data_IF_799866314815
#
_entry.id   IF_799866314815
#
_cell.length_a   1.000
_cell.length_b   1.000
_cell.length_c   1.000
_cell.angle_alpha   90.00
_cell.angle_beta   90.00
_cell.angle_gamma   90.00
#
_symmetry.space_group_name_H-M   'P 1'
#
loop_
_entity.id
_entity.type
_entity.pdbx_description
1 polymer ?
#
# COMPACT_ATOMS: atom_id res chain seq x y z
N UNK A 1 4.88 -2.97 -19.46
CA UNK A 1 6.97 -2.84 -19.59
C UNK A 1 6.87 -3.05 -17.72
N UNK A 2 8.15 -3.70 -17.39
CA UNK A 2 8.27 -4.34 -16.17
C UNK A 2 9.07 -3.55 -15.72
N UNK A 3 8.58 -2.94 -14.11
CA UNK A 3 8.99 -1.97 -13.33
C UNK A 3 9.91 -2.39 -11.96
N UNK A 4 10.95 -2.61 -11.78
CA UNK A 4 11.37 -2.91 -10.07
C UNK A 4 10.93 -1.94 -9.56
N UNK A 5 10.01 -1.62 -8.56
CA UNK A 5 9.53 -0.40 -7.56
C UNK A 5 10.82 0.19 -6.95
N UNK A 6 12.05 -0.54 -6.75
CA UNK A 6 12.95 -0.12 -6.22
C UNK A 6 14.33 0.29 -7.01
N UNK A 7 13.91 0.41 -8.18
CA UNK A 7 14.98 1.00 -8.90
C UNK A 7 14.46 2.32 -9.37
N UNK A 8 14.91 3.66 -8.92
CA UNK A 8 14.80 5.07 -9.26
C UNK A 8 15.25 5.51 -10.98
N UNK A 9 15.93 4.49 -11.77
CA UNK A 9 15.92 4.73 -12.83
C UNK A 9 14.85 3.80 -13.81
N UNK A 10 13.94 2.76 -13.24
CA UNK A 10 13.30 2.51 -13.94
C UNK A 10 12.39 3.25 -13.47
N UNK A 11 11.64 3.89 -12.57
CA UNK A 11 10.37 4.62 -12.42
C UNK A 11 10.44 6.06 -13.12
N UNK A 12 11.59 6.86 -13.47
CA UNK A 12 11.94 7.45 -14.69
C UNK A 12 11.31 7.28 -15.77
N UNK A 13 11.48 5.85 -16.75
CA UNK A 13 11.58 5.59 -17.54
C UNK A 13 10.07 4.84 -17.94
N UNK A 14 9.70 4.31 -16.75
CA UNK A 14 7.84 3.70 -16.21
C UNK A 14 7.52 5.18 -16.57
N UNK A 15 7.55 6.19 -15.62
CA UNK A 15 6.93 7.89 -15.99
C UNK A 15 6.58 8.37 -17.58
N UNK A 16 8.07 8.24 -17.90
CA UNK A 16 7.84 8.87 -18.83
C UNK A 16 7.50 8.02 -20.78
N UNK A 17 7.49 6.78 -20.19
CA UNK A 17 6.55 5.41 -21.36
C UNK A 17 5.01 5.95 -21.10
N UNK A 18 4.65 6.36 -19.71
CA UNK A 18 3.16 5.83 -19.55
C UNK A 18 2.47 7.30 -19.65
N UNK A 19 3.48 8.48 -19.85
CA UNK A 19 3.14 9.77 -20.64
C UNK A 19 2.92 9.74 -22.18
N UNK A 20 3.82 9.18 -22.70
CA UNK A 20 3.76 8.86 -23.91
C UNK A 20 2.94 7.81 -24.65
N UNK A 21 2.65 7.54 -24.20
CA UNK A 21 1.48 6.06 -24.79
C UNK A 21 -0.29 6.58 -23.90
N UNK A 22 0.06 7.58 -22.96
CA UNK A 22 -1.35 7.88 -22.33
C UNK A 22 -1.62 9.47 -22.42
N UNK A 23 -0.61 10.25 -23.10
CA UNK A 23 -0.99 11.44 -23.26
C UNK A 23 -0.78 12.69 -21.77
N UNK A 24 -0.92 11.30 -20.66
CA UNK A 24 -0.99 12.56 -19.27
C UNK A 24 -0.28 11.25 -18.18
N UNK A 25 -0.55 11.96 -16.74
CA UNK A 25 -0.06 10.84 -15.89
C UNK A 25 -0.87 11.63 -14.27
N UNK A 26 -1.92 10.82 -14.17
CA UNK A 26 -2.88 11.54 -13.32
C UNK A 26 -2.85 10.89 -11.87
N UNK A 27 -2.69 9.69 -12.63
CA UNK A 27 -3.12 8.77 -11.06
C UNK A 27 -2.04 7.51 -11.12
N UNK A 28 -1.41 7.61 -9.68
CA UNK A 28 -0.22 6.93 -9.13
C UNK A 28 -1.20 5.52 -8.48
N UNK A 29 -0.93 4.16 -8.45
CA UNK A 29 -1.26 3.43 -7.18
C UNK A 29 -0.18 2.60 -6.75
N UNK A 30 0.16 2.98 -6.00
CA UNK A 30 1.71 1.69 -5.21
C UNK A 30 1.54 0.99 -4.27
N UNK A 31 0.29 -0.28 -5.46
CA UNK A 31 0.36 -1.20 -4.79
C UNK A 31 1.66 -2.42 -4.49
N UNK A 32 2.71 -2.43 -5.37
CA UNK A 32 4.05 -3.59 -4.98
C UNK A 32 4.06 -3.03 -3.36
N UNK A 33 3.98 -4.43 -2.90
CA UNK A 33 4.84 -4.86 -1.52
C UNK A 33 4.84 -6.28 -1.65
N UNK A 34 5.77 -6.70 -0.40
CA UNK A 34 5.68 -7.71 0.02
C UNK A 34 5.51 -8.04 1.57
N UNK A 35 5.40 -9.08 2.39
CA UNK A 35 5.29 -9.81 3.45
C UNK A 35 6.06 -10.67 3.78
N UNK A 36 6.95 -10.99 5.08
CA UNK A 36 7.63 -11.70 5.65
C UNK A 36 6.98 -11.86 6.76
N UNK A 37 6.67 -13.30 7.06
CA UNK A 37 6.21 -13.79 8.09
C UNK A 37 7.45 -13.77 9.44
N UNK A 38 7.89 -14.10 10.55
CA UNK A 38 8.50 -13.73 11.34
C UNK A 38 8.07 -13.37 12.71
N UNK A 39 7.95 -14.52 13.59
CA UNK A 39 8.23 -13.91 14.80
C UNK A 39 9.48 -13.23 15.18
N UNK A 40 9.52 -12.10 16.42
CA UNK A 40 10.64 -10.97 16.60
C UNK A 40 11.83 -11.57 16.97
N UNK A 41 12.03 -12.62 17.63
CA UNK A 41 12.75 -13.72 17.87
C UNK A 41 13.47 -14.06 17.21
N UNK A 42 12.96 -14.54 16.08
CA UNK A 42 13.59 -15.05 14.20
C UNK A 42 13.68 -14.30 13.51
N UNK A 43 13.58 -12.92 13.86
CA UNK A 43 13.35 -11.94 12.43
C UNK A 43 15.25 -11.68 11.94
N UNK A 44 15.12 -12.53 10.16
CA UNK A 44 16.11 -12.38 9.76
C UNK A 44 16.25 -10.71 9.38
N UNK A 45 17.38 -10.29 9.29
CA UNK A 45 17.81 -8.72 9.11
C UNK A 45 17.75 -8.69 7.42
N UNK A 46 17.95 -9.42 6.61
CA UNK A 46 18.07 -9.76 5.31
C UNK A 46 16.11 -9.74 4.74
N UNK A 47 15.68 -10.51 5.18
CA UNK A 47 13.72 -9.92 4.92
C UNK A 47 13.35 -8.93 5.70
N UNK A 48 14.07 -8.46 6.99
CA UNK A 48 13.86 -6.93 6.58
C UNK A 48 14.12 -5.78 6.06
N UNK A 49 15.54 -5.71 5.84
CA UNK A 49 16.21 -5.40 4.26
C UNK A 49 14.73 -5.35 3.33
N UNK A 50 14.94 -6.53 2.76
CA UNK A 50 14.05 -6.59 1.71
C UNK A 50 12.49 -6.06 1.57
N UNK A 51 11.83 -6.10 2.86
CA UNK A 51 10.42 -5.53 2.94
C UNK A 51 10.41 -4.21 3.01
N UNK A 52 11.46 -3.37 3.68
CA UNK A 52 12.15 -2.40 3.65
C UNK A 52 11.98 -1.47 2.14
N UNK A 53 13.24 -2.09 1.02
CA UNK A 53 13.19 -1.71 0.12
C UNK A 53 11.97 -1.81 -0.75
N UNK A 54 11.06 -2.52 -0.74
CA UNK A 54 10.35 -2.70 -1.66
C UNK A 54 9.13 -2.20 -1.14
N UNK A 55 8.08 -1.98 0.12
CA UNK A 55 6.99 -1.49 0.60
C UNK A 55 7.61 -0.35 0.93
N UNK A 56 8.79 0.25 1.46
CA UNK A 56 8.94 1.64 1.99
C UNK A 56 9.78 2.78 0.98
N UNK A 57 11.10 2.04 0.27
CA UNK A 57 12.03 2.82 -0.87
C UNK A 57 10.69 2.90 -2.06
N UNK A 58 10.27 1.79 -2.53
CA UNK A 58 9.63 1.38 -3.31
C UNK A 58 8.25 2.41 -3.35
N UNK A 59 7.76 2.43 -2.39
CA UNK A 59 6.47 3.52 -2.31
C UNK A 59 7.04 4.89 -2.34
N UNK A 60 8.38 5.42 -2.26
CA UNK A 60 8.76 6.72 -1.46
C UNK A 60 9.18 7.31 -2.72
N UNK A 61 9.77 6.44 -3.88
CA UNK A 61 10.07 6.32 -5.37
C UNK A 61 9.09 6.70 -6.16
N UNK A 62 7.92 5.96 -6.13
CA UNK A 62 6.73 5.99 -6.70
C UNK A 62 5.93 7.62 -6.44
N UNK A 63 6.17 8.01 -4.69
CA UNK A 63 5.61 9.43 -4.57
C UNK A 63 6.52 10.37 -5.32
N UNK A 64 7.41 10.43 -5.49
CA UNK A 64 8.86 11.36 -6.35
C UNK A 64 8.64 12.06 -7.38
N UNK A 65 8.18 10.35 -8.08
CA UNK A 65 8.40 10.50 -9.74
C UNK A 65 6.86 10.81 -9.88
N UNK A 66 6.05 10.93 -9.47
CA UNK A 66 4.70 11.04 -9.41
C UNK A 66 4.33 12.37 -9.31
N UNK A 67 5.27 13.27 -7.91
CA UNK A 67 5.13 14.47 -7.61
C UNK A 67 5.53 15.26 -8.71
N UNK A 68 7.12 14.80 -9.38
CA UNK A 68 7.70 15.23 -10.29
C UNK A 68 7.32 15.73 -11.88
N UNK A 69 6.53 14.38 -12.04
CA UNK A 69 5.37 14.69 -13.34
C UNK A 69 3.82 15.60 -13.01
N UNK A 70 3.56 15.57 -11.98
CA UNK A 70 2.03 15.95 -11.86
C UNK A 70 2.26 17.40 -11.38
N UNK A 71 2.92 17.89 -10.78
CA UNK A 71 3.29 18.86 -10.46
C UNK A 71 3.00 20.03 -11.77
N UNK A 72 2.75 21.58 -11.14
CA UNK A 72 2.92 22.56 -11.95
C UNK A 72 4.63 22.86 -12.70
N UNK A 73 4.40 22.76 -13.87
CA UNK A 73 5.58 22.70 -14.42
C UNK A 73 6.42 21.35 -14.69
N UNK A 74 5.93 20.40 -13.95
CA UNK A 74 6.21 18.91 -14.55
C UNK A 74 5.87 18.20 -15.72
N UNK A 75 6.18 16.94 -16.02
CA UNK A 75 5.80 16.50 -17.65
C UNK A 75 4.72 16.40 -17.93
N UNK A 76 3.45 16.06 -17.05
CA UNK A 76 1.88 16.03 -17.03
C UNK A 76 1.51 17.01 -16.83
N UNK A 77 1.81 17.86 -15.56
CA UNK A 77 1.41 19.32 -15.00
C UNK A 77 -0.15 19.80 -14.88
N UNK A 78 -0.56 18.75 -14.21
CA UNK A 78 -2.19 18.82 -14.09
C UNK A 78 -2.29 18.74 -12.81
N UNK A 79 -1.64 18.44 -11.83
CA UNK A 79 -2.18 18.14 -10.72
C UNK A 79 -2.46 15.88 -10.76
N UNK A 80 -3.45 15.76 -9.89
CA UNK A 80 -3.60 14.15 -9.84
C UNK A 80 -4.11 13.17 -8.66
N UNK A 81 -4.06 12.16 -8.48
CA UNK A 81 -3.93 11.26 -7.30
C UNK A 81 -3.15 10.38 -7.10
N UNK A 82 -2.55 10.04 -6.14
CA UNK A 82 -1.79 9.13 -5.53
C UNK A 82 -2.87 8.03 -4.35
N UNK A 83 -2.65 6.99 -4.64
CA UNK A 83 -3.21 6.04 -3.70
C UNK A 83 -2.04 5.32 -3.24
N UNK A 84 -1.32 4.65 -1.86
CA UNK A 84 -0.60 4.23 -1.31
C UNK A 84 -1.61 2.56 -0.93
N UNK A 85 -0.72 1.68 -1.04
CA UNK A 85 -1.11 0.80 -0.39
C UNK A 85 -0.74 0.15 0.83
N UNK A 86 -0.93 0.39 2.10
CA UNK A 86 -0.75 0.00 3.14
C UNK A 86 -1.59 -1.23 3.73
N UNK A 87 -1.83 -1.42 4.80
CA UNK A 87 -2.68 -2.54 5.94
C UNK A 87 -3.52 -1.79 6.95
N UNK A 88 -4.34 -2.86 7.05
CA UNK A 88 -5.01 -2.62 8.85
C UNK A 88 -3.57 -2.90 9.93
N UNK A 89 -2.34 -3.83 9.07
CA UNK A 89 -1.53 -3.98 9.87
C UNK A 89 -0.48 -2.68 10.35
N UNK A 90 -1.06 -1.67 9.35
CA UNK A 90 -0.10 -0.49 10.26
C UNK A 90 -0.75 0.27 11.78
N UNK A 91 -2.31 0.19 11.62
CA UNK A 91 -3.09 0.13 12.69
C UNK A 91 -3.11 -0.58 14.05
N UNK A 92 -3.38 -1.89 13.25
CA UNK A 92 -3.42 -3.42 14.07
C UNK A 92 -2.44 -3.92 14.46
N UNK A 93 -2.05 -4.29 15.78
CA UNK A 93 -1.13 -5.60 15.90
C UNK A 93 -1.57 -6.60 15.92
N UNK A 94 -0.67 -7.83 14.80
CA UNK A 94 -0.75 -9.14 14.98
C UNK A 94 0.35 -9.68 15.22
N UNK A 95 0.74 -10.74 16.06
CA UNK A 95 1.76 -11.52 16.29
C UNK A 95 2.23 -11.65 14.43
N UNK A 96 3.68 -12.29 14.34
CA UNK A 96 4.69 -12.88 13.83
C UNK A 96 4.79 -11.94 12.57
N UNK A 97 4.56 -10.51 12.41
CA UNK A 97 4.58 -9.64 11.06
C UNK A 97 4.87 -8.44 11.38
N UNK A 98 5.73 -8.14 12.63
CA UNK A 98 6.31 -7.09 13.26
C UNK A 98 7.25 -6.08 12.00
N UNK A 99 8.28 -7.27 10.96
CA UNK A 99 8.71 -6.40 10.39
C UNK A 99 7.50 -5.83 9.09
N UNK A 100 6.47 -6.33 8.71
CA UNK A 100 5.60 -5.84 7.89
C UNK A 100 4.67 -4.94 8.13
N UNK A 101 4.43 -4.38 9.75
CA UNK A 101 3.52 -3.90 9.90
C UNK A 101 4.73 -2.55 10.42
N UNK A 102 5.60 -2.54 10.55
CA UNK A 102 5.92 -1.48 10.39
C UNK A 102 6.62 -1.03 9.17
N UNK A 103 6.58 -1.23 8.31
CA UNK A 103 6.96 -1.40 7.15
C UNK A 103 5.44 -0.23 6.67
N UNK A 104 4.20 -1.28 7.13
CA UNK A 104 3.16 -0.69 6.28
C UNK A 104 2.83 0.93 7.33
N UNK A 105 3.24 0.90 8.04
CA UNK A 105 3.07 2.20 9.05
C UNK A 105 3.91 3.58 8.76
N UNK A 106 5.22 2.61 7.68
CA UNK A 106 5.99 3.72 7.37
C UNK A 106 5.10 4.42 6.17
N UNK A 107 4.69 4.04 5.60
CA UNK A 107 3.52 3.87 4.10
C UNK A 107 2.55 4.92 4.74
N UNK A 108 1.78 4.36 5.56
CA UNK A 108 0.97 5.57 6.34
C UNK A 108 1.43 7.06 6.55
N UNK A 109 2.19 6.74 7.18
CA UNK A 109 3.29 8.12 7.73
C UNK A 109 3.47 9.14 6.19
N UNK A 110 4.55 8.36 5.59
CA UNK A 110 5.22 9.02 4.71
C UNK A 110 3.73 9.48 3.78
N UNK A 111 2.49 8.87 3.39
CA UNK A 111 1.32 9.47 2.81
C UNK A 111 0.92 10.62 3.39
N UNK A 112 0.87 10.85 4.65
CA UNK A 112 0.48 11.60 5.45
C UNK A 112 1.15 12.94 5.07
N UNK A 113 2.73 12.92 5.35
CA UNK A 113 3.28 13.98 5.31
C UNK A 113 3.63 14.72 3.65
N UNK A 114 3.40 13.75 2.76
CA UNK A 114 3.38 14.09 1.31
C UNK A 114 2.25 14.58 1.19
N UNK A 115 0.82 14.51 1.48
CA UNK A 115 -0.10 15.25 1.36
C UNK A 115 0.19 16.45 1.64
N UNK A 116 1.05 16.82 2.81
CA UNK A 116 0.86 18.13 3.42
C UNK A 116 1.82 18.92 2.67
N UNK A 117 2.83 17.72 2.15
CA UNK A 117 3.71 18.85 1.00
C UNK A 117 3.14 19.17 -0.18
N UNK A 118 2.59 18.57 -0.68
CA UNK A 118 1.60 18.46 -1.89
C UNK A 118 0.81 19.75 -1.68
N UNK A 119 -0.20 20.78 -0.89
CA UNK A 119 -0.75 20.75 -0.46
C UNK A 119 -0.18 22.11 -0.47
N UNK A 120 0.91 22.06 0.67
CA UNK A 120 1.56 23.69 1.04
C UNK A 120 2.54 24.32 -0.54
N UNK A 121 3.41 22.98 -1.15
CA UNK A 121 3.37 23.66 -2.18
C UNK A 121 2.87 23.69 -3.79
N UNK A 122 1.64 23.66 -3.67
CA UNK A 122 0.39 23.66 -4.59
C UNK A 122 0.53 22.80 -5.61
N UNK A 123 0.53 21.27 -5.57
CA UNK A 123 1.57 20.44 -6.47
C UNK A 123 0.07 20.29 -7.66
N UNK A 124 -1.61 20.64 -6.74
CA UNK A 124 -2.96 19.95 -7.44
C UNK A 124 -2.96 18.16 -6.89
N UNK A 125 -1.96 17.81 -6.13
CA UNK A 125 -2.02 16.48 -5.81
C UNK A 125 -2.55 15.97 -4.85
N UNK A 126 -3.45 14.88 -4.62
CA UNK A 126 -4.03 14.38 -3.50
C UNK A 126 -3.39 13.06 -3.54
N UNK A 127 -3.57 12.89 -2.00
CA UNK A 127 -2.46 11.81 -1.70
C UNK A 127 -3.05 10.42 -0.66
N UNK A 128 -3.88 9.49 -0.86
CA UNK A 128 -4.28 9.07 0.28
C UNK A 128 -3.43 7.43 1.09
N UNK A 129 -3.73 6.83 1.97
CA UNK A 129 -3.53 5.25 1.51
C UNK A 129 -4.93 4.35 1.96
N UNK A 130 -4.50 3.15 1.37
CA UNK A 130 -5.77 2.22 1.44
C UNK A 130 -4.63 1.54 2.87
N UNK A 131 -6.36 0.52 3.53
CA UNK A 131 -5.60 0.10 5.17
C UNK A 131 -6.63 -1.33 4.77
N UNK A 132 -6.21 -2.45 3.72
CA UNK A 132 -6.43 -4.00 3.40
C UNK A 132 -6.45 -4.02 4.44
N UNK A 133 -7.65 -5.32 5.10
CA UNK A 133 -7.47 -6.33 5.56
C UNK A 133 -7.01 -7.40 4.95
N UNK A 134 -7.66 -8.92 5.57
CA UNK A 134 -6.76 -9.97 4.87
C UNK A 134 -7.56 -9.75 3.57
N UNK A 135 -7.24 -10.67 2.44
CA UNK A 135 -7.69 -10.32 1.12
C UNK A 135 -7.25 -11.68 0.56
N UNK A 136 -7.98 -12.42 -0.36
CA UNK A 136 -8.40 -13.67 -0.67
C UNK A 136 -7.72 -13.74 -1.77
N UNK A 137 -6.08 -13.80 -1.67
CA UNK A 137 -4.96 -13.56 -2.77
C UNK A 137 -4.05 -14.77 -2.20
N UNK A 138 -2.73 -14.61 -3.23
CA UNK A 138 -1.97 -15.77 -3.28
C UNK A 138 -1.27 -15.63 -1.88
N UNK A 139 -0.56 -13.81 -1.68
CA UNK A 139 0.10 -13.06 -0.42
C UNK A 139 -1.09 -13.75 0.82
N UNK A 140 -2.41 -13.55 0.93
CA UNK A 140 -2.98 -14.01 1.81
C UNK A 140 -3.06 -14.47 2.48
N UNK A 141 -3.36 -16.03 1.52
CA UNK A 141 -3.12 -17.80 1.45
C UNK A 141 -2.05 -17.88 2.24
N UNK A 142 -0.97 -17.42 1.94
CA UNK A 142 0.76 -17.62 2.39
C UNK A 142 1.09 -17.13 3.93
N UNK A 143 0.26 -15.86 4.00
CA UNK A 143 0.38 -14.91 5.36
C UNK A 143 -0.39 -16.45 6.01
N UNK A 144 -1.39 -17.23 5.74
CA UNK A 144 -1.89 -18.43 6.55
C UNK A 144 -1.17 -19.30 6.37
N UNK A 145 -0.32 -19.85 5.95
CA UNK A 145 0.12 -20.95 5.75
C UNK A 145 1.88 -20.86 6.94
N UNK A 146 2.23 -19.55 6.26
CA UNK A 146 3.39 -18.87 7.77
C UNK A 146 2.89 -19.11 9.14
N UNK A 147 1.62 -18.66 9.58
CA UNK A 147 0.97 -18.24 10.80
C UNK A 147 1.11 -20.05 11.64
N UNK A 148 0.76 -20.88 10.78
CA UNK A 148 1.11 -22.28 10.77
C UNK A 148 2.44 -22.21 11.04
N UNK A 149 3.65 -22.40 10.61
CA UNK A 149 4.91 -22.91 10.31
C UNK A 149 5.42 -22.15 11.56
N UNK A 150 4.58 -20.80 11.87
CA UNK A 150 5.69 -20.05 13.22
C UNK A 150 4.53 -20.77 14.49
N UNK A 151 3.75 -21.54 14.64
CA UNK A 151 3.20 -22.69 15.75
C UNK A 151 1.82 -21.73 16.17
N UNK A 152 1.54 -20.29 15.84
CA UNK A 152 0.58 -19.86 16.15
C UNK A 152 -0.84 -20.34 15.21
N UNK A 153 -1.40 -21.35 14.63
CA UNK A 153 -2.21 -21.73 14.08
C UNK A 153 -2.58 -23.19 13.73
N UNK A 154 -3.52 -24.29 14.71
CA UNK A 154 -3.07 -25.93 13.84
C UNK A 154 -2.73 -26.17 12.19
N UNK A 155 -3.65 -25.11 11.41
CA UNK A 155 -3.88 -25.20 9.97
C UNK A 155 -4.32 -23.87 9.69
N UNK A 156 -3.93 -23.49 8.54
CA UNK A 156 -4.34 -22.11 7.45
C UNK A 156 -6.04 -22.37 7.52
N UNK A 157 -6.91 -23.14 7.33
CA UNK A 157 -8.31 -23.12 7.69
C UNK A 157 -8.68 -22.07 9.08
N UNK A 158 -7.81 -22.82 9.96
CA UNK A 158 -8.18 -22.03 11.53
C UNK A 158 -7.52 -20.60 11.59
N UNK A 159 -6.59 -20.55 11.00
CA UNK A 159 -5.66 -18.92 10.50
C UNK A 159 -6.88 -17.85 9.74
N UNK A 160 -7.17 -18.55 8.90
CA UNK A 160 -8.50 -17.62 7.89
C UNK A 160 -9.59 -17.48 9.29
N UNK A 161 -10.34 -18.60 10.04
CA UNK A 161 -11.27 -18.58 10.28
C UNK A 161 -11.37 -17.45 11.56
N UNK A 162 -10.16 -17.47 12.54
CA UNK A 162 -9.75 -16.43 13.26
C UNK A 162 -9.98 -15.24 12.92
N UNK A 163 -8.98 -14.72 11.52
CA UNK A 163 -9.16 -13.74 11.14
C UNK A 163 -10.47 -13.37 10.82
N UNK A 164 -11.63 -13.95 9.77
CA UNK A 164 -12.85 -13.83 9.74
C UNK A 164 -13.63 -13.83 11.15
N UNK A 165 -13.64 -14.69 11.78
CA UNK A 165 -14.24 -13.91 13.51
C UNK A 165 -13.77 -12.67 13.63
N UNK A 166 -12.87 -11.84 13.49
CA UNK A 166 -12.47 -10.83 14.22
C UNK A 166 -13.01 -9.71 13.26
N UNK A 167 -13.51 -10.08 12.00
CA UNK A 167 -13.64 -9.13 10.85
C UNK A 167 -15.50 -8.57 10.73
N UNK A 168 -16.07 -7.84 11.39
CA UNK A 168 -17.11 -7.57 11.19
C UNK A 168 -18.08 -8.33 10.47
N UNK A 169 -18.04 -8.15 8.81
CA UNK A 169 -18.75 -8.29 7.57
C UNK A 169 -18.21 -9.74 7.24
N UNK A 170 -17.71 -10.68 8.57
CA UNK A 170 -17.75 -12.39 8.34
C UNK A 170 -17.32 -13.05 7.02
N UNK A 171 -16.22 -12.16 6.33
CA UNK A 171 -15.55 -12.53 5.12
C UNK A 171 -14.62 -11.81 4.84
N UNK A 172 -13.21 -12.66 4.33
CA UNK A 172 -11.94 -12.21 3.73
C UNK A 172 -12.03 -11.13 2.71
N UNK A 173 -11.77 -9.94 2.61
CA UNK A 173 -11.45 -8.84 1.17
C UNK A 173 -11.76 -9.78 0.52
N UNK A 174 -12.29 -8.97 -1.24
CA UNK A 174 -11.64 -9.24 -2.04
C UNK A 174 -11.36 -8.55 -2.99
N UNK A 175 -10.52 -8.79 -3.93
CA UNK A 175 -9.92 -7.73 -4.87
C UNK A 175 -10.32 -6.89 -5.26
N UNK A 176 -11.70 -6.90 -5.62
CA UNK A 176 -12.87 -6.04 -6.10
C UNK A 176 -13.21 -4.85 -5.33
N UNK A 177 -13.29 -5.30 -4.04
CA UNK A 177 -13.41 -4.43 -2.35
C UNK A 177 -12.38 -3.44 -2.63
N UNK A 178 -10.79 -4.03 -3.26
CA UNK A 178 -9.98 -2.97 -2.81
C UNK A 178 -9.89 -2.16 -4.12
N UNK A 179 -9.94 -2.85 -5.60
CA UNK A 179 -10.63 -2.20 -6.32
C UNK A 179 -11.46 -1.02 -6.66
N UNK A 180 -12.38 -1.02 -5.83
CA UNK A 180 -13.36 -0.04 -5.79
C UNK A 180 -13.28 1.46 -4.53
N UNK A 181 -12.43 0.86 -4.02
CA UNK A 181 -11.87 2.17 -2.79
C UNK A 181 -10.74 2.31 -3.37
N UNK A 182 -9.94 2.01 -4.44
CA UNK A 182 -8.98 2.77 -5.07
C UNK A 182 -9.58 3.83 -5.86
N UNK A 183 -10.66 3.36 -6.82
CA UNK A 183 -11.30 4.14 -7.97
C UNK A 183 -11.50 5.49 -7.06
N UNK A 184 -12.68 4.90 -6.20
CA UNK A 184 -13.31 6.40 -5.38
C UNK A 184 -12.00 7.49 -4.80
N UNK A 185 -10.63 7.06 -4.12
CA UNK A 185 -10.01 7.94 -3.64
C UNK A 185 -9.18 8.81 -4.94
N UNK A 186 -9.37 8.02 -5.99
CA UNK A 186 -8.47 8.68 -7.23
C UNK A 186 -9.63 9.33 -8.22
N UNK A 187 -10.73 9.41 -7.69
CA UNK A 187 -11.95 9.90 -8.58
C UNK A 187 -12.55 11.65 -8.04
N UNK A 188 -13.35 12.32 -8.76
CA UNK A 188 -13.74 13.32 -8.28
C UNK A 188 -14.52 13.43 -6.75
N UNK A 189 -15.36 12.44 -6.86
CA UNK A 189 -15.61 12.39 -5.74
C UNK A 189 -15.03 12.39 -4.01
N UNK A 190 -14.14 11.96 -4.39
CA UNK A 190 -12.74 12.38 -3.33
C UNK A 190 -11.98 13.73 -3.33
N UNK A 191 -12.28 14.60 -4.10
CA UNK A 191 -11.64 15.92 -4.33
C UNK A 191 -11.34 16.71 -3.14
N UNK A 192 -12.10 16.70 -1.98
CA UNK A 192 -11.70 16.74 -0.53
C UNK A 192 -10.81 16.33 0.39
N UNK A 193 -10.67 14.61 -0.16
CA UNK A 193 -9.69 13.86 0.43
C UNK A 193 -8.12 13.89 0.42
N UNK A 194 -7.31 14.21 1.54
CA UNK A 194 -5.96 13.93 1.39
C UNK A 194 -5.61 13.80 2.62
N UNK A 195 -4.40 12.77 2.64
CA UNK A 195 -3.56 12.94 3.93
C UNK A 195 -4.38 11.69 5.20
N UNK A 196 -5.84 10.72 4.30
CA UNK A 196 -6.11 9.93 4.89
C UNK A 196 -5.80 8.62 4.92
N UNK A 197 -6.30 7.59 5.50
CA UNK A 197 -6.10 6.52 5.37
C UNK A 197 -7.68 5.94 5.58
N UNK A 198 -8.02 4.95 4.59
CA UNK A 198 -9.08 4.79 4.39
C UNK A 198 -9.06 2.72 4.66
N UNK A 199 -9.80 2.49 5.78
CA UNK A 199 -9.29 0.86 6.20
C UNK A 199 -10.41 0.46 5.20
N UNK A 200 -10.91 -0.77 4.15
CA UNK A 200 -10.80 -1.46 3.48
C UNK A 200 -10.65 -3.15 3.64
N UNK A 201 -11.12 -3.08 5.29
CA UNK A 201 -10.76 -4.19 6.26
C UNK A 201 -12.04 -5.26 6.97
N UNK A 202 -13.75 -4.46 6.57
CA UNK A 202 -14.57 -5.28 6.86
C UNK A 202 -15.16 -4.68 8.02
N UNK A 203 -14.31 -3.62 8.40
CA UNK A 203 -14.57 -3.57 9.73
C UNK A 203 -13.90 -4.43 10.97
N UNK A 204 -12.01 -5.10 10.52
CA UNK A 204 -11.43 -4.75 11.58
C UNK A 204 -10.43 -4.56 12.62
N UNK A 205 -10.09 -3.09 11.96
CA UNK A 205 -9.91 -2.13 12.27
C UNK A 205 -10.20 -1.36 13.13
N UNK A 206 -10.95 -1.88 13.85
CA UNK A 206 -12.02 -0.73 14.48
C UNK A 206 -11.80 -0.94 16.50
#
# INVERSE_FOLDING_TARGET
MELNVTDDAQWEKAVAATIAALGGYDILINNAGIEITSLVIDLKTEDLRRMCDVNIVGTGLGMKHAFRAMRPGGSAGAGGAIVNVASVAATIAYPAIAGYSGTKSAVDRMTRVAAMEAGKLGYGVRINCLYPGLVATDMGMQLANDIVAVGLAPDAGAAVASVVGQTPLGRLGEVGDMADAAVFLCSNEARFITGAGLPVDGGMGM
#
